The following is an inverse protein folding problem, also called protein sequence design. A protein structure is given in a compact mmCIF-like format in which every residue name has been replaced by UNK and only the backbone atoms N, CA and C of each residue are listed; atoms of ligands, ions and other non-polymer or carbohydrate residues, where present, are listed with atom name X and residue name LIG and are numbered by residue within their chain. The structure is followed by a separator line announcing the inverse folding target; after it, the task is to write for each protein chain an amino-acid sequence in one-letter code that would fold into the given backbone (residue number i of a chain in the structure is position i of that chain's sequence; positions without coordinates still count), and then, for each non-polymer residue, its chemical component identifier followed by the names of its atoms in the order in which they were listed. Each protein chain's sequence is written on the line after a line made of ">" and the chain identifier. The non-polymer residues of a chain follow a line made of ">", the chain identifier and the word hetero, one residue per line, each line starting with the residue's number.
data_IF_754089936597
#
_entry.id   IF_754089936597
#
_cell.length_a   1.000
_cell.length_b   1.000
_cell.length_c   1.000
_cell.angle_alpha   90.00
_cell.angle_beta   90.00
_cell.angle_gamma   90.00
#
_symmetry.space_group_name_H-M   'P 1'
#
loop_
_entity.id
_entity.type
_entity.pdbx_description
1 polymer ?
#
# COMPACT_ATOMS: atom_id res chain seq x y z
N UNK A 1 7.84 7.26 -17.52
CA UNK A 1 8.62 6.31 -18.20
C UNK A 1 7.19 5.40 -18.46
N UNK A 2 8.20 3.98 -18.84
CA UNK A 2 7.20 3.19 -19.35
C UNK A 2 7.05 1.68 -18.91
N UNK A 3 5.84 1.00 -18.67
CA UNK A 3 6.00 -0.65 -18.70
C UNK A 3 6.12 -1.70 -19.79
N UNK A 4 7.01 -2.35 -19.90
CA UNK A 4 7.35 -3.45 -20.74
C UNK A 4 7.93 -4.34 -20.58
N UNK A 5 6.82 -5.68 -21.18
CA UNK A 5 7.27 -6.53 -20.48
C UNK A 5 7.86 -6.86 -19.31
N UNK A 6 6.71 -6.29 -18.27
CA UNK A 6 7.24 -6.72 -16.90
C UNK A 6 8.34 -5.65 -16.60
N UNK A 7 8.71 -4.72 -16.80
CA UNK A 7 10.03 -3.71 -16.56
C UNK A 7 9.25 -2.49 -16.59
N UNK A 8 9.95 -1.70 -15.70
CA UNK A 8 10.11 -0.18 -15.68
C UNK A 8 10.84 -0.01 -16.31
N UNK A 9 10.64 1.01 -17.51
CA UNK A 9 11.82 1.72 -18.83
C UNK A 9 12.11 3.56 -18.35
N UNK A 10 13.15 4.12 -17.57
CA UNK A 10 12.76 5.43 -18.23
C UNK A 10 12.58 5.83 -19.15
N UNK A 11 12.13 6.99 -19.39
CA UNK A 11 11.79 7.59 -20.45
C UNK A 11 13.28 8.12 -21.15
N UNK A 12 13.75 9.14 -20.57
CA UNK A 12 15.23 9.94 -20.44
C UNK A 12 16.19 8.65 -19.84
N UNK A 13 17.16 9.31 -20.01
CA UNK A 13 18.22 9.37 -19.41
C UNK A 13 19.03 9.42 -17.93
N UNK A 14 18.87 8.43 -17.25
CA UNK A 14 19.58 8.93 -16.00
C UNK A 14 20.52 8.31 -15.70
N UNK A 15 22.15 9.75 -15.18
CA UNK A 15 23.00 9.72 -15.00
C UNK A 15 23.54 9.06 -13.99
N UNK A 16 22.69 9.13 -12.62
CA UNK A 16 23.01 8.44 -11.19
C UNK A 16 22.53 6.72 -11.60
N UNK A 17 23.77 6.19 -12.08
CA UNK A 17 23.68 4.68 -11.87
C UNK A 17 22.71 3.71 -10.69
N UNK A 18 23.25 4.31 -9.57
CA UNK A 18 22.05 3.53 -7.79
C UNK A 18 20.57 4.22 -8.23
N UNK A 19 20.51 5.44 -8.95
CA UNK A 19 18.97 5.58 -9.01
C UNK A 19 18.47 4.95 -10.32
N UNK A 20 19.13 4.83 -11.27
CA UNK A 20 18.94 4.14 -12.80
C UNK A 20 18.61 2.95 -12.15
N UNK A 21 19.45 1.56 -11.27
CA UNK A 21 19.38 0.66 -10.74
C UNK A 21 17.94 0.56 -9.87
N UNK A 22 17.72 1.26 -9.06
CA UNK A 22 16.78 1.75 -7.96
C UNK A 22 14.97 1.43 -9.01
N UNK A 23 14.90 2.44 -10.12
CA UNK A 23 13.78 2.27 -11.03
C UNK A 23 13.68 0.85 -11.43
N UNK A 24 14.61 0.29 -12.69
CA UNK A 24 15.22 -1.25 -12.89
C UNK A 24 14.66 -1.96 -12.49
N UNK A 25 14.70 -1.92 -11.12
CA UNK A 25 14.41 -3.18 -10.23
C UNK A 25 13.34 -2.73 -9.19
N UNK A 26 12.60 -1.26 -9.20
CA UNK A 26 11.37 -1.71 -8.30
C UNK A 26 10.46 -2.25 -9.22
N UNK A 27 10.09 -2.90 -7.97
CA UNK A 27 8.30 -3.70 -8.24
C UNK A 27 7.17 -2.49 -7.01
N UNK A 28 6.12 -2.31 -7.39
CA UNK A 28 5.11 -2.57 -6.80
C UNK A 28 3.85 -3.19 -6.21
N UNK A 29 3.87 -2.85 -4.60
CA UNK A 29 3.47 -4.00 -3.81
C UNK A 29 2.48 -5.22 -4.03
N UNK A 30 1.25 -4.76 -4.95
CA UNK A 30 0.74 -5.56 -5.85
C UNK A 30 1.59 -6.93 -6.46
N UNK A 31 3.11 -6.51 -7.03
CA UNK A 31 3.60 -7.63 -7.50
C UNK A 31 4.43 -8.37 -6.37
N UNK A 32 4.19 -8.04 -5.34
CA UNK A 32 4.85 -8.96 -3.80
C UNK A 32 4.25 -9.34 -3.05
N UNK A 33 3.34 -8.46 -2.22
CA UNK A 33 1.98 -8.40 -1.43
C UNK A 33 1.46 -9.73 -1.38
N UNK A 34 0.80 -10.27 -0.53
CA UNK A 34 -0.13 -11.38 -0.21
C UNK A 34 -0.82 -11.18 1.04
N UNK A 35 -2.01 -11.44 0.65
CA UNK A 35 -2.72 -10.93 1.93
C UNK A 35 -3.62 -12.82 2.41
N UNK A 36 -3.66 -12.86 3.75
CA UNK A 36 -4.53 -13.84 4.09
C UNK A 36 -6.17 -12.85 4.11
N UNK A 37 -6.98 -14.34 4.07
CA UNK A 37 -8.60 -14.04 4.07
C UNK A 37 -8.64 -12.91 4.97
N UNK A 38 -9.33 -11.66 4.85
CA UNK A 38 -9.66 -10.84 6.02
C UNK A 38 -10.21 -11.26 7.50
N UNK A 39 -10.88 -12.26 7.42
CA UNK A 39 -10.78 -13.37 8.51
C UNK A 39 -9.81 -13.57 9.43
N UNK A 40 -8.77 -13.74 8.84
CA UNK A 40 -7.57 -13.46 9.48
C UNK A 40 -7.17 -12.61 9.77
N UNK A 41 -7.61 -11.45 10.32
CA UNK A 41 -7.26 -10.17 11.71
C UNK A 41 -8.17 -9.94 12.28
N UNK A 42 -7.88 -10.05 13.65
CA UNK A 42 -8.68 -10.04 14.70
C UNK A 42 -8.55 -8.83 15.17
N UNK A 43 -9.90 -8.05 15.95
CA UNK A 43 -10.13 -6.84 16.64
C UNK A 43 -10.11 -5.93 15.63
N UNK A 44 -10.18 -5.84 14.63
CA UNK A 44 -10.20 -4.60 13.40
C UNK A 44 -11.37 -3.57 14.24
N UNK A 45 -10.96 -2.26 13.87
CA UNK A 45 -11.63 -1.18 14.45
C UNK A 45 -12.05 -1.08 12.87
N UNK A 46 -13.50 -0.70 12.50
CA UNK A 46 -14.50 -1.04 11.33
C UNK A 46 -15.06 0.65 11.52
N UNK A 47 -15.17 1.49 10.54
CA UNK A 47 -15.95 2.65 9.96
C UNK A 47 -16.45 2.21 9.18
N UNK A 48 -17.67 3.54 9.24
CA UNK A 48 -18.45 3.53 7.94
C UNK A 48 -19.23 4.97 7.97
N UNK A 49 -19.18 5.76 6.95
CA UNK A 49 -19.64 7.43 6.91
C UNK A 49 -20.47 7.12 5.73
N UNK A 50 -22.00 6.95 6.11
CA UNK A 50 -23.12 7.09 4.91
C UNK A 50 -22.96 8.24 4.03
N UNK A 51 -22.50 9.40 4.55
CA UNK A 51 -22.81 10.71 4.42
C UNK A 51 -21.60 10.85 3.13
N UNK A 52 -20.54 10.72 3.39
CA UNK A 52 -19.84 10.63 2.61
C UNK A 52 -19.00 9.33 1.58
N UNK A 53 -19.82 8.66 1.85
CA UNK A 53 -19.49 7.19 1.50
C UNK A 53 -18.11 6.41 1.59
N UNK A 54 -17.62 6.67 2.50
CA UNK A 54 -16.67 6.04 3.06
C UNK A 54 -16.47 5.25 3.84
N UNK A 55 -15.59 3.87 4.25
CA UNK A 55 -15.63 2.97 4.86
C UNK A 55 -13.81 2.79 5.48
N UNK A 56 -13.86 2.42 6.28
CA UNK A 56 -12.47 1.93 6.49
C UNK A 56 -12.34 0.76 7.41
N UNK A 57 -11.32 -0.13 7.54
CA UNK A 57 -10.97 -1.63 8.57
C UNK A 57 -9.43 -1.18 8.79
N UNK A 58 -9.06 -0.88 10.19
CA UNK A 58 -7.43 -0.68 11.05
C UNK A 58 -7.78 -2.39 11.51
N UNK A 59 -6.21 -2.86 11.39
CA UNK A 59 -5.92 -4.09 12.00
C UNK A 59 -4.56 -3.81 12.90
N UNK A 60 -4.14 -4.24 13.80
CA UNK A 60 -2.31 -4.11 14.52
C UNK A 60 -1.74 -5.65 13.88
N UNK A 61 -1.10 -5.44 13.06
CA UNK A 61 -0.50 -6.53 12.35
C UNK A 61 0.83 -6.99 13.55
N UNK A 62 1.20 -8.07 13.21
CA UNK A 62 2.57 -8.54 13.99
C UNK A 62 3.94 -8.50 12.65
N UNK A 63 5.03 -8.11 13.97
CA UNK A 63 6.47 -8.48 12.78
C UNK A 63 6.70 -9.37 11.77
N UNK A 64 5.95 -10.44 12.47
CA UNK A 64 6.01 -11.64 11.79
C UNK A 64 5.23 -12.03 10.72
N UNK A 65 3.95 -11.27 10.47
CA UNK A 65 3.52 -10.91 9.17
C UNK A 65 4.48 -10.86 7.69
N UNK A 66 3.79 -11.71 6.68
CA UNK A 66 4.52 -11.95 5.16
C UNK A 66 4.94 -10.05 5.00
N UNK A 67 3.73 -9.71 4.95
CA UNK A 67 3.81 -7.62 4.05
C UNK A 67 4.63 -7.06 4.88
N UNK A 68 4.84 -7.26 6.34
CA UNK A 68 5.46 -6.63 7.15
C UNK A 68 6.77 -6.69 6.93
N UNK A 69 7.39 -8.07 6.95
CA UNK A 69 8.61 -8.60 6.47
C UNK A 69 9.28 -8.26 5.04
N UNK A 70 8.18 -8.51 3.99
CA UNK A 70 8.75 -7.90 2.43
C UNK A 70 8.78 -6.74 2.65
N UNK A 71 8.11 -5.71 3.22
CA UNK A 71 8.38 -4.25 3.12
C UNK A 71 9.61 -4.13 4.06
N UNK A 72 10.17 -4.25 5.18
CA UNK A 72 11.29 -4.75 5.86
C UNK A 72 13.06 -4.84 4.83
N UNK A 73 12.48 -6.11 4.42
CA UNK A 73 13.64 -6.43 3.53
C UNK A 73 13.75 -4.97 2.53
N UNK A 74 12.91 -4.68 1.84
CA UNK A 74 12.75 -3.45 0.66
C UNK A 74 13.27 -2.09 0.77
N UNK A 75 12.91 -1.62 2.29
CA UNK A 75 12.81 -0.71 2.85
C UNK A 75 13.48 -0.57 4.10
N UNK A 76 14.61 0.60 4.16
CA UNK A 76 14.90 0.80 5.66
C UNK A 76 13.62 1.67 6.04
N UNK A 77 13.26 1.34 7.34
CA UNK A 77 12.11 1.29 7.96
C UNK A 77 12.49 1.75 9.36
N UNK A 78 13.10 2.67 9.87
CA UNK A 78 13.77 2.80 10.82
C UNK A 78 12.77 2.91 12.03
N UNK A 79 12.27 1.77 12.84
CA UNK A 79 11.24 1.37 13.93
C UNK A 79 11.25 -0.48 13.77
N UNK A 80 11.52 -0.65 15.10
CA UNK A 80 10.73 -1.93 15.10
C UNK A 80 9.50 -2.09 15.37
N UNK A 81 8.45 -0.87 15.68
CA UNK A 81 7.52 -1.39 15.76
C UNK A 81 6.53 -2.27 15.18
N UNK A 82 5.17 -3.00 15.10
CA UNK A 82 4.74 -3.84 13.81
C UNK A 82 3.65 -2.70 13.77
N UNK A 83 3.20 -2.18 12.47
CA UNK A 83 2.49 -1.67 11.61
C UNK A 83 0.72 -1.40 12.18
N UNK A 84 0.34 -0.93 11.87
CA UNK A 84 -1.25 -1.05 11.39
C UNK A 84 -1.40 -0.93 10.54
N UNK A 85 -1.99 -1.97 9.82
CA UNK A 85 -2.51 -1.91 8.54
C UNK A 85 -4.31 -1.38 8.13
N UNK A 86 -4.25 -0.41 7.90
CA UNK A 86 -5.55 0.27 7.26
C UNK A 86 -5.95 0.52 5.93
N UNK A 87 -7.28 -0.43 5.50
CA UNK A 87 -7.86 -0.26 4.86
C UNK A 87 -8.86 0.58 4.35
N UNK A 88 -8.70 1.20 3.32
CA UNK A 88 -9.74 2.41 3.26
C UNK A 88 -10.45 2.31 1.71
N UNK A 89 -11.87 2.62 1.55
CA UNK A 89 -12.05 3.06 0.40
C UNK A 89 -13.33 3.68 0.58
N UNK A 90 -13.92 4.21 -0.59
CA UNK A 90 -14.71 5.24 -1.05
C UNK A 90 -15.61 4.78 -1.67
N UNK A 91 -17.10 5.25 -1.77
CA UNK A 91 -18.33 4.85 -3.35
C UNK A 91 -19.10 3.57 -2.72
N UNK A 92 -19.46 3.13 -3.66
CA UNK A 92 -20.50 2.25 -3.01
C UNK A 92 -20.00 0.93 -2.92
N UNK A 93 -20.41 0.59 -1.32
CA UNK A 93 -19.66 -0.76 -1.26
C UNK A 93 -20.28 -2.14 -1.96
N UNK A 94 -21.62 -2.12 -2.59
CA UNK A 94 -21.07 -3.15 -3.18
C UNK A 94 -20.19 -3.00 -4.64
N UNK A 95 -19.54 -2.34 -5.00
CA UNK A 95 -18.76 -1.76 -5.81
C UNK A 95 -19.27 -0.74 -6.86
N UNK A 96 -18.69 -0.17 -6.98
CA UNK A 96 -19.04 0.95 -8.57
C UNK A 96 -17.82 0.94 -9.23
N UNK A 97 -17.72 1.34 -10.13
CA UNK A 97 -16.73 1.56 -11.24
C UNK A 97 -16.33 2.97 -10.74
N UNK A 98 -16.51 3.74 -9.91
CA UNK A 98 -16.34 5.11 -9.12
C UNK A 98 -15.79 4.85 -7.72
N UNK A 99 -14.86 5.13 -7.68
CA UNK A 99 -14.39 5.52 -6.05
C UNK A 99 -12.89 4.69 -6.18
N UNK A 100 -12.64 5.00 -4.95
CA UNK A 100 -11.43 4.42 -4.69
C UNK A 100 -10.77 3.34 -3.73
N UNK A 101 -10.04 2.69 -3.69
CA UNK A 101 -9.74 1.63 -2.55
C UNK A 101 -7.60 1.42 -2.55
N UNK A 102 -7.71 2.16 -1.14
CA UNK A 102 -5.78 2.38 -1.11
C UNK A 102 -5.72 1.30 0.64
N UNK A 103 -4.55 0.87 0.65
CA UNK A 103 -4.30 0.41 1.71
C UNK A 103 -2.62 1.01 2.37
N UNK A 104 -2.86 0.81 3.77
CA UNK A 104 -1.30 1.59 4.16
C UNK A 104 -1.24 0.37 5.78
N UNK A 105 0.69 0.87 5.82
CA UNK A 105 0.85 -0.13 6.60
C UNK A 105 1.49 1.08 7.41
N UNK A 106 0.89 1.59 8.39
CA UNK A 106 1.63 2.33 9.27
C UNK A 106 1.97 1.97 10.56
N UNK A 107 3.43 2.17 10.48
CA UNK A 107 4.68 1.74 11.63
C UNK A 107 4.78 2.68 12.83
N UNK A 108 4.51 4.15 12.25
CA UNK A 108 4.81 5.44 13.24
C UNK A 108 3.77 6.25 13.07
N UNK A 109 2.42 7.02 13.84
CA UNK A 109 1.88 8.06 13.27
C UNK A 109 1.46 9.06 14.71
N UNK A 110 2.50 10.10 14.85
CA UNK A 110 2.27 10.74 15.95
C UNK A 110 2.46 12.17 15.22
N UNK A 111 2.58 13.38 16.15
CA UNK A 111 2.77 14.62 16.08
C UNK A 111 3.68 15.71 15.45
N UNK A 112 5.00 14.39 15.62
CA UNK A 112 6.38 14.80 15.78
C UNK A 112 6.93 13.84 14.19
N UNK A 113 6.66 12.74 14.04
CA UNK A 113 6.92 11.59 13.25
C UNK A 113 5.38 10.90 12.54
N UNK A 114 5.81 10.74 11.15
CA UNK A 114 4.83 9.53 10.58
C UNK A 114 5.85 8.86 9.18
N UNK A 115 5.96 7.43 9.62
CA UNK A 115 6.39 6.42 8.72
C UNK A 115 5.34 5.23 8.35
N UNK A 116 4.48 5.52 6.88
CA UNK A 116 3.91 4.76 6.54
C UNK A 116 4.34 3.91 5.03
N UNK A 117 3.56 3.10 4.59
CA UNK A 117 4.10 2.42 3.37
C UNK A 117 2.16 2.51 2.59
N UNK A 118 2.13 3.20 1.46
CA UNK A 118 0.79 3.37 1.01
C UNK A 118 0.89 2.45 -0.32
N UNK A 119 -0.07 1.76 -0.89
CA UNK A 119 -0.75 1.26 -2.14
C UNK A 119 -2.42 1.37 -2.38
N UNK A 120 -2.32 1.50 -3.84
CA UNK A 120 -3.92 2.06 -4.06
C UNK A 120 -3.72 1.62 -5.99
N UNK A 121 -4.45 0.10 -5.74
CA UNK A 121 -4.66 -0.22 -7.28
C UNK A 121 -5.92 -0.25 -7.79
N UNK A 122 -6.76 0.65 -8.36
CA UNK A 122 -7.83 1.24 -9.07
C UNK A 122 -8.56 1.40 -10.52
N UNK A 123 -9.43 0.54 -11.15
CA UNK A 123 -9.78 0.75 -12.21
C UNK A 123 -10.68 2.15 -12.96
N UNK A 124 -9.97 2.77 -13.16
CA UNK A 124 -10.41 4.18 -14.11
C UNK A 124 -10.85 4.26 -15.29
N UNK A 125 -12.18 4.82 -15.83
CA UNK A 125 -12.50 5.38 -17.06
C UNK A 125 -10.81 5.52 -18.02
N UNK A 126 -10.86 5.28 -19.56
CA UNK A 126 -10.25 5.45 -19.94
C UNK A 126 -10.19 6.96 -20.46
N UNK A 127 -9.06 7.76 -21.18
CA UNK A 127 -9.06 8.99 -21.58
C UNK A 127 -9.77 9.04 -22.76
#
# INVERSE_FOLDING_TARGET
>A
MKMKNNKIIPNEEIKDEKLKKEIENFKFFVQYGSFKGIENYENGDISYDSEAPIYSAKYQLKNDDYNVKELRKRYNIPTEKAPKLLLKGSGDLKGSSVGYKEIEFIFLENKKENIYFSDGLNLIPSD
#
